data_IF_290573511216
#
_entry.id   IF_290573511216
#
_cell.length_a   1.000
_cell.length_b   1.000
_cell.length_c   1.000
_cell.angle_alpha   90.00
_cell.angle_beta   90.00
_cell.angle_gamma   90.00
#
_symmetry.space_group_name_H-M   'P 1'
#
loop_
_entity.id
_entity.type
_entity.pdbx_description
1 polymer ?
#
# COMPACT_ATOMS: atom_id res chain seq x y z
N UNK A 1 -14.61 17.84 -1.53
CA UNK A 1 -13.42 17.04 -1.82
C UNK A 1 -12.74 17.98 -3.08
N UNK A 2 -11.34 17.72 -2.59
CA UNK A 2 -10.54 18.67 -3.32
C UNK A 2 -9.91 17.48 -4.42
N UNK A 3 -9.57 18.06 -6.15
CA UNK A 3 -9.18 17.24 -6.50
C UNK A 3 -7.55 17.62 -7.23
N UNK A 4 -6.63 17.19 -6.29
CA UNK A 4 -5.11 17.34 -6.86
C UNK A 4 -4.63 16.77 -7.91
N UNK A 5 -3.29 17.47 -8.37
CA UNK A 5 -2.90 16.36 -9.13
C UNK A 5 -1.89 15.79 -9.08
N UNK A 6 -0.65 16.34 -8.13
CA UNK A 6 0.07 16.40 -7.61
C UNK A 6 0.26 17.00 -6.42
N UNK A 7 0.80 16.40 -5.32
CA UNK A 7 1.33 16.93 -3.95
C UNK A 7 2.75 16.17 -3.21
N UNK A 8 3.47 17.42 -3.22
CA UNK A 8 5.25 16.63 -2.15
C UNK A 8 4.64 16.90 -0.80
N UNK A 9 5.31 15.94 0.20
CA UNK A 9 5.18 16.41 1.71
C UNK A 9 6.10 15.71 2.53
N UNK A 10 6.96 16.36 2.63
CA UNK A 10 8.22 15.89 3.37
C UNK A 10 8.18 15.85 4.58
N UNK A 11 7.08 15.77 5.46
CA UNK A 11 6.86 15.25 6.75
C UNK A 11 6.06 14.63 7.13
N UNK A 12 5.00 15.34 7.34
CA UNK A 12 3.72 14.60 7.27
C UNK A 12 2.11 15.46 6.84
N UNK A 13 1.51 14.06 6.16
CA UNK A 13 0.13 14.44 5.24
C UNK A 13 -0.83 13.66 6.32
N UNK A 14 -1.77 14.47 6.77
CA UNK A 14 -3.12 14.03 7.30
C UNK A 14 -3.94 14.20 6.39
N UNK A 15 -5.02 13.41 5.61
CA UNK A 15 -6.07 13.81 5.15
C UNK A 15 -7.53 13.06 5.78
N UNK A 16 -8.14 13.10 5.74
CA UNK A 16 -9.34 12.95 6.32
C UNK A 16 -10.12 12.07 4.99
N UNK A 17 -9.98 12.87 3.53
CA UNK A 17 -10.53 12.30 2.41
C UNK A 17 -10.00 13.19 1.37
N UNK A 18 -9.07 12.37 0.55
CA UNK A 18 -7.92 12.74 -0.73
C UNK A 18 -8.60 11.97 -1.79
N UNK A 19 -8.19 13.44 -2.67
CA UNK A 19 -8.29 12.55 -4.09
C UNK A 19 -6.95 13.43 -4.91
N UNK A 20 -5.66 12.50 -5.23
CA UNK A 20 -4.41 12.61 -5.45
C UNK A 20 -4.26 11.95 -7.12
N UNK A 21 -3.55 12.58 -8.21
CA UNK A 21 -3.21 11.87 -9.11
C UNK A 21 -1.52 11.26 -9.10
N UNK A 22 -0.95 12.06 -8.07
CA UNK A 22 0.26 12.20 -7.41
C UNK A 22 0.28 12.38 -6.05
N UNK A 23 0.97 11.28 -5.11
CA UNK A 23 1.22 11.75 -4.15
C UNK A 23 2.43 11.45 -3.29
N UNK A 24 3.44 12.29 -2.89
CA UNK A 24 5.31 11.61 -2.31
C UNK A 24 4.98 11.99 -0.87
N UNK A 25 5.12 11.01 0.12
CA UNK A 25 5.48 11.65 1.47
C UNK A 25 6.44 10.56 1.73
N UNK A 26 7.78 11.95 2.50
CA UNK A 26 9.15 11.05 2.70
C UNK A 26 9.12 10.18 3.85
N UNK A 27 8.10 10.97 5.19
CA UNK A 27 8.17 10.67 6.45
C UNK A 27 6.67 10.01 7.01
N UNK A 28 5.66 10.08 7.14
CA UNK A 28 4.40 10.10 7.18
C UNK A 28 2.97 10.23 6.59
N UNK A 29 2.57 9.68 5.88
CA UNK A 29 0.69 9.91 5.57
C UNK A 29 0.31 9.06 7.15
N UNK A 30 -0.66 10.01 7.16
CA UNK A 30 -2.53 9.20 7.35
C UNK A 30 -3.59 9.88 6.91
N UNK A 31 -4.14 8.42 6.28
CA UNK A 31 -5.85 8.88 5.58
C UNK A 31 -6.22 8.02 5.79
N UNK A 32 -7.52 8.44 6.02
CA UNK A 32 -8.98 8.12 6.38
C UNK A 32 -9.67 7.58 4.86
N UNK A 33 -9.45 8.14 4.25
CA UNK A 33 -10.33 7.80 2.93
C UNK A 33 -9.90 8.22 1.47
N UNK A 34 -8.69 8.03 0.91
CA UNK A 34 -7.83 7.83 0.08
C UNK A 34 -8.25 7.38 -1.63
N UNK A 35 -8.28 7.60 -2.72
CA UNK A 35 -8.00 7.69 -3.82
C UNK A 35 -7.06 8.19 -4.90
N UNK A 36 -5.58 7.47 -4.92
CA UNK A 36 -4.23 8.03 -5.47
C UNK A 36 -4.38 7.19 -6.74
N UNK A 37 -3.76 8.13 -8.09
CA UNK A 37 -3.32 6.92 -8.94
C UNK A 37 -2.05 6.55 -8.57
N UNK A 38 -1.47 7.27 -8.11
CA UNK A 38 0.32 6.74 -7.30
C UNK A 38 0.24 7.54 -6.13
N UNK A 39 0.64 6.99 -5.30
CA UNK A 39 1.18 7.12 -3.52
C UNK A 39 2.54 6.33 -3.62
N UNK A 40 3.52 7.17 -3.35
CA UNK A 40 4.95 6.90 -3.17
C UNK A 40 4.97 7.36 -1.51
N UNK A 41 5.61 6.00 -0.57
CA UNK A 41 6.20 6.91 0.86
C UNK A 41 6.89 6.03 1.15
N UNK A 42 8.14 7.05 1.69
CA UNK A 42 9.32 6.46 2.03
C UNK A 42 9.06 5.46 3.63
N UNK A 43 8.58 6.01 4.83
CA UNK A 43 8.90 6.04 6.16
C UNK A 43 7.29 4.75 6.25
N UNK A 44 6.20 5.67 6.51
CA UNK A 44 5.13 5.18 7.22
C UNK A 44 3.77 5.55 6.17
N UNK A 45 2.65 4.40 6.17
CA UNK A 45 1.71 4.78 5.84
C UNK A 45 0.67 4.38 7.12
N UNK A 46 -0.13 5.33 7.03
CA UNK A 46 -1.15 4.42 7.96
C UNK A 46 -2.80 4.83 7.01
N UNK A 47 -3.61 3.92 6.77
CA UNK A 47 -4.96 3.91 5.89
C UNK A 47 -6.09 2.79 5.90
N UNK A 48 -6.83 3.96 6.15
CA UNK A 48 -8.09 3.04 7.17
C UNK A 48 -8.77 2.42 5.60
N UNK A 49 -9.16 3.27 4.56
CA UNK A 49 -9.94 3.26 3.42
C UNK A 49 -9.16 3.72 2.13
N UNK A 50 -8.33 2.95 1.06
CA UNK A 50 -7.56 3.52 0.19
C UNK A 50 -8.16 2.75 -0.97
N UNK A 51 -8.30 3.64 -2.42
CA UNK A 51 -7.85 3.12 -3.61
C UNK A 51 -6.64 3.39 -4.11
N UNK A 52 -5.76 2.61 -5.08
CA UNK A 52 -4.66 3.03 -5.62
C UNK A 52 -4.76 2.38 -6.36
N UNK A 53 -3.99 2.79 -7.88
CA UNK A 53 -3.65 2.35 -8.87
C UNK A 53 -2.09 1.66 -8.45
N UNK A 54 -1.41 2.25 -8.01
CA UNK A 54 -0.05 2.11 -7.64
C UNK A 54 0.42 2.70 -5.95
N UNK A 55 1.13 1.99 -5.16
CA UNK A 55 1.62 2.20 -4.15
C UNK A 55 2.79 1.58 -4.01
N UNK A 56 3.43 2.38 -3.34
CA UNK A 56 5.19 2.10 -3.25
C UNK A 56 5.69 2.37 -1.87
N UNK A 57 6.21 1.59 -1.12
CA UNK A 57 6.22 1.87 0.37
C UNK A 57 7.80 1.60 0.80
N UNK A 58 8.60 1.95 1.34
CA UNK A 58 9.82 1.52 1.74
C UNK A 58 9.56 0.90 2.96
N UNK A 59 9.93 1.20 3.82
CA UNK A 59 9.24 1.06 5.75
C UNK A 59 8.10 0.27 5.58
N UNK A 60 7.04 1.14 6.07
CA UNK A 60 5.98 0.09 6.67
C UNK A 60 4.53 0.53 5.98
N UNK A 61 3.36 -0.14 6.12
CA UNK A 61 1.84 0.10 5.17
C UNK A 61 1.68 -0.69 6.62
N UNK A 62 0.75 -0.51 7.22
CA UNK A 62 -1.03 -0.26 7.88
C UNK A 62 -2.07 0.14 7.53
N UNK A 63 -2.52 -1.12 6.97
CA UNK A 63 -4.05 -0.86 6.17
C UNK A 63 -5.12 -1.85 6.28
N UNK A 64 -6.07 -0.87 6.25
CA UNK A 64 -7.21 -1.40 6.85
C UNK A 64 -8.73 -2.42 6.16
N UNK A 65 -8.31 -1.00 4.72
CA UNK A 65 -9.48 -1.59 3.51
C UNK A 65 -9.01 -0.87 2.12
N UNK A 66 -7.38 -1.36 2.15
CA UNK A 66 -6.90 -0.60 0.96
C UNK A 66 -7.56 -1.71 -0.53
N UNK A 67 -7.57 -0.79 -1.81
CA UNK A 67 -7.26 -1.24 -2.96
C UNK A 67 -6.40 -1.01 -3.94
N UNK A 68 -5.49 -2.02 -4.46
CA UNK A 68 -4.10 -1.78 -4.97
C UNK A 68 -4.42 -2.37 -6.34
N UNK A 69 -4.06 -1.89 -7.60
CA UNK A 69 -3.90 -2.47 -8.61
C UNK A 69 -2.34 -2.62 -8.89
N UNK A 70 -1.44 -2.15 -8.24
CA UNK A 70 0.07 -2.50 -7.85
C UNK A 70 0.48 -2.16 -6.56
N UNK A 71 1.02 -2.83 -6.06
CA UNK A 71 1.91 -2.99 -4.71
C UNK A 71 3.58 -3.32 -4.42
N UNK A 72 4.14 -2.28 -4.18
CA UNK A 72 5.70 -2.87 -3.83
C UNK A 72 6.05 -2.19 -2.59
N UNK A 73 6.64 -3.18 -1.86
CA UNK A 73 7.01 -2.95 -0.48
C UNK A 73 7.87 -3.57 -0.09
N UNK A 74 9.12 -2.71 0.88
CA UNK A 74 10.23 -3.18 1.03
C UNK A 74 10.65 -4.17 2.05
N UNK A 75 10.22 -3.55 3.19
CA UNK A 75 10.29 -3.92 4.09
C UNK A 75 8.95 -4.79 5.02
N UNK A 76 7.99 -3.75 5.70
CA UNK A 76 6.88 -4.63 6.41
C UNK A 76 5.14 -4.02 5.96
N UNK A 77 4.45 -5.47 5.82
CA UNK A 77 2.85 -4.90 5.39
C UNK A 77 2.23 -5.00 6.46
N UNK A 78 1.25 -4.77 7.01
CA UNK A 78 0.20 -5.27 7.54
C UNK A 78 -1.32 -4.61 7.24
N UNK A 79 -1.62 -5.81 6.56
CA UNK A 79 -3.16 -5.19 5.83
C UNK A 79 -4.05 -6.15 6.44
N UNK A 80 -5.15 -5.86 6.44
CA UNK A 80 -6.36 -6.38 7.36
C UNK A 80 -7.57 -6.76 5.96
N UNK A 81 -7.32 -6.03 5.31
CA UNK A 81 -8.24 -6.26 3.92
C UNK A 81 -7.74 -6.58 2.80
N UNK A 82 -8.25 -7.79 2.61
CA UNK A 82 -9.01 -8.09 0.66
C UNK A 82 -7.63 -7.78 -0.25
N UNK A 83 -6.56 -8.85 -0.28
CA UNK A 83 -6.00 -9.59 -1.29
C UNK A 83 -5.57 -8.36 -2.64
N UNK A 84 -4.24 -7.97 -2.52
CA UNK A 84 -3.10 -7.84 -3.70
C UNK A 84 -3.79 -9.30 -4.38
N UNK A 85 -4.65 -9.39 -5.65
CA UNK A 85 -4.71 -10.62 -6.33
C UNK A 85 -3.10 -11.26 -6.73
N UNK A 86 -2.65 -9.91 -6.89
CA UNK A 86 -1.18 -10.78 -7.25
C UNK A 86 0.08 -11.17 -5.86
N UNK A 87 -0.15 -10.55 -5.34
CA UNK A 87 0.84 -10.52 -3.68
C UNK A 87 0.18 -12.04 -3.03
N UNK A 88 -1.12 -11.87 -3.16
CA UNK A 88 -1.69 -12.92 -2.76
C UNK A 88 -1.30 -14.58 -3.58
N UNK A 89 -1.66 -14.49 -4.60
CA UNK A 89 -0.86 -15.10 -5.80
C UNK A 89 0.42 -15.77 -5.33
N UNK A 90 1.19 -15.02 -5.48
CA UNK A 90 2.78 -14.88 -5.24
C UNK A 90 2.91 -15.82 -3.70
N UNK A 91 2.23 -15.52 -2.68
CA UNK A 91 2.73 -16.11 -1.40
C UNK A 91 2.59 -17.18 -1.22
N UNK A 92 0.75 -16.93 -1.85
CA UNK A 92 0.25 -18.48 -2.28
C UNK A 92 1.50 -19.73 -3.13
N UNK A 93 1.49 -19.35 -3.77
CA UNK A 93 2.73 -19.91 -4.98
C UNK A 93 4.09 -20.39 -3.87
N UNK A 94 4.53 -19.57 -3.02
CA UNK A 94 6.17 -19.92 -2.51
C UNK A 94 5.34 -21.15 -1.74
N UNK A 95 4.19 -20.46 -0.86
CA UNK A 95 3.54 -21.51 0.26
C UNK A 95 3.45 -23.09 -0.23
N UNK A 96 3.28 -22.93 -1.12
CA UNK A 96 2.60 -24.56 -1.98
C UNK A 96 3.73 -25.38 -2.57
N UNK A 97 4.81 -24.63 -3.05
CA UNK A 97 6.37 -24.91 -3.68
C UNK A 97 7.30 -25.44 -2.51
N UNK A 98 7.62 -24.63 -1.11
CA UNK A 98 7.71 -25.27 0.14
C UNK A 98 7.28 -26.39 0.66
N UNK A 99 5.86 -26.92 0.49
CA UNK A 99 5.23 -27.74 1.17
C UNK A 99 5.73 -28.72 0.31
N UNK A 100 5.33 -28.67 -1.01
CA UNK A 100 5.99 -29.91 -2.19
C UNK A 100 7.23 -30.28 -1.55
N UNK A 101 8.34 -29.59 -1.58
CA UNK A 101 9.84 -29.67 -1.47
C UNK A 101 9.95 -30.45 0.17
N UNK A 102 9.19 -30.08 1.09
CA UNK A 102 9.59 -31.03 1.85
C UNK A 102 8.54 -32.33 2.40
N UNK A 103 7.42 -32.51 1.29
CA UNK A 103 7.20 -33.53 1.32
C UNK A 103 7.97 -34.30 -0.01
N UNK A 104 8.75 -34.23 -0.46
CA UNK A 104 9.44 -35.15 -1.04
C UNK A 104 11.63 -35.23 -0.55
N UNK A 105 11.29 -34.97 0.50
CA UNK A 105 12.34 -35.27 1.19
C UNK A 105 12.29 -36.87 2.50
#
# INVERSE_FOLDING_TARGET
MGKYTSLQVDSKANDNMGKYTSLQVDSKINDNMGKYTSLQVDSKINDNMGKYTSLQVDSKINDNMGKYTSLQVDSKINDNCGASTQAYKEIKKLMTTWASTQAYK
#
